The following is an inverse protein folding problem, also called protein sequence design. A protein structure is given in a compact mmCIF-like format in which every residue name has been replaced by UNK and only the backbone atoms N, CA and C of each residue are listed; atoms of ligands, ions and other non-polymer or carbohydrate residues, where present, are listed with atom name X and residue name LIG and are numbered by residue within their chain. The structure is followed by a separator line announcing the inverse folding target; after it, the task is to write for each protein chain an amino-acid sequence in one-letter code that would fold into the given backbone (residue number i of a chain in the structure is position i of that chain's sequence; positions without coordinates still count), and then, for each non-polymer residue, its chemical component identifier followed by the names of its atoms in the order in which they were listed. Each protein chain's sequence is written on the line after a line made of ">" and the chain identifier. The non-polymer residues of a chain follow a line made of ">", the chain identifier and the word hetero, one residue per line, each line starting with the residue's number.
data_IF_296616889833
#
_entry.id   IF_296616889833
#
_cell.length_a   1.000
_cell.length_b   1.000
_cell.length_c   1.000
_cell.angle_alpha   90.00
_cell.angle_beta   90.00
_cell.angle_gamma   90.00
#
_symmetry.space_group_name_H-M   'P 1'
#
loop_
_entity.id
_entity.type
_entity.pdbx_description
1 polymer ?
#
# COMPACT_ATOMS: atom_id res chain seq x y z
N UNK A 1 0.43 19.59 -19.94
CA UNK A 1 0.57 17.90 -19.12
C UNK A 1 -0.88 17.50 -18.00
N UNK A 2 -0.99 16.44 -18.87
CA UNK A 2 -2.32 15.81 -17.44
C UNK A 2 -2.11 15.81 -16.23
N UNK A 3 -3.01 16.79 -15.88
CA UNK A 3 -2.72 17.62 -14.17
C UNK A 3 -2.66 16.61 -13.26
N UNK A 4 -2.03 15.55 -12.97
CA UNK A 4 -2.50 14.28 -12.01
C UNK A 4 -3.03 14.94 -10.51
N UNK A 5 -4.24 14.43 -10.09
CA UNK A 5 -4.95 14.77 -8.94
C UNK A 5 -4.20 14.43 -7.97
N UNK A 6 -3.63 15.40 -7.09
CA UNK A 6 -3.21 15.14 -5.41
C UNK A 6 -4.86 14.94 -4.67
N UNK A 7 -4.25 13.85 -3.77
CA UNK A 7 -5.77 13.69 -3.03
C UNK A 7 -6.34 12.11 -3.01
N UNK A 8 -7.66 12.31 -2.76
CA UNK A 8 -8.16 10.21 -1.83
C UNK A 8 -8.59 9.96 -3.45
N UNK A 9 -8.65 8.57 -3.24
CA UNK A 9 -8.79 7.66 -4.53
C UNK A 9 -10.13 7.58 -4.34
N UNK A 10 -11.29 7.67 -5.27
CA UNK A 10 -12.37 7.30 -5.20
C UNK A 10 -12.84 6.02 -5.37
N UNK A 11 -14.08 5.53 -5.16
CA UNK A 11 -14.35 4.09 -5.30
C UNK A 11 -14.23 3.78 -6.77
N UNK A 12 -14.55 4.79 -7.61
CA UNK A 12 -14.67 4.55 -9.11
C UNK A 12 -13.13 4.40 -9.72
N UNK A 13 -11.75 5.27 -9.04
CA UNK A 13 -11.09 5.02 -9.49
C UNK A 13 -10.20 3.81 -9.09
N UNK A 14 -10.65 3.33 -7.82
CA UNK A 14 -10.30 2.07 -7.20
C UNK A 14 -10.23 0.88 -8.51
N UNK A 15 -11.92 1.07 -8.39
CA UNK A 15 -12.23 -0.54 -9.16
C UNK A 15 -11.77 -0.19 -10.81
N UNK A 16 -11.83 0.95 -11.62
CA UNK A 16 -11.08 0.84 -12.58
C UNK A 16 -9.24 0.82 -12.55
N UNK A 17 -8.24 1.04 -11.54
CA UNK A 17 -7.45 0.31 -11.39
C UNK A 17 -6.94 -1.19 -11.73
N UNK A 18 -8.01 -1.83 -10.45
CA UNK A 18 -8.13 -2.98 -10.19
C UNK A 18 -8.74 -4.06 -11.65
N UNK A 19 -9.75 -3.40 -12.57
CA UNK A 19 -9.43 -4.10 -13.88
C UNK A 19 -8.58 -3.55 -14.75
N UNK A 20 -8.13 -2.68 -14.85
CA UNK A 20 -6.95 -2.70 -15.32
C UNK A 20 -5.97 -3.24 -15.23
N UNK A 21 -5.27 -3.47 -13.82
CA UNK A 21 -4.19 -4.33 -13.13
C UNK A 21 -5.01 -6.17 -13.97
N UNK A 22 -6.32 -6.30 -13.89
CA UNK A 22 -6.47 -7.53 -14.11
C UNK A 22 -6.26 -7.80 -15.83
N UNK A 23 -6.31 -6.78 -16.62
CA UNK A 23 -6.61 -6.90 -17.45
C UNK A 23 -5.20 -6.90 -18.18
N UNK A 24 -4.17 -5.92 -17.26
CA UNK A 24 -2.86 -5.46 -17.94
C UNK A 24 -1.91 -6.10 -17.21
N UNK A 25 -2.18 -6.08 -16.20
CA UNK A 25 -1.18 -7.03 -15.16
C UNK A 25 -0.71 -5.95 -14.17
N UNK A 26 0.01 -6.32 -13.18
CA UNK A 26 1.09 -5.35 -12.04
C UNK A 26 2.14 -4.90 -12.31
N UNK A 27 2.27 -4.75 -13.86
CA UNK A 27 3.51 -4.47 -14.18
C UNK A 27 3.73 -3.42 -15.76
N UNK A 28 2.59 -3.18 -16.04
CA UNK A 28 2.20 -1.86 -16.94
C UNK A 28 1.34 -0.68 -16.13
N UNK A 29 2.29 0.12 -15.36
CA UNK A 29 1.73 0.83 -14.68
C UNK A 29 1.46 1.96 -15.48
N UNK A 30 2.50 2.65 -16.62
CA UNK A 30 2.78 3.69 -17.52
C UNK A 30 1.24 3.74 -18.20
N UNK A 31 0.80 2.28 -18.77
CA UNK A 31 -0.42 1.91 -19.66
C UNK A 31 -1.66 2.44 -18.39
N UNK A 32 -1.76 1.43 -17.56
CA UNK A 32 -2.61 1.69 -16.61
C UNK A 32 -2.81 3.62 -16.38
N UNK A 33 -2.12 4.29 -15.92
CA UNK A 33 -2.00 5.43 -15.76
C UNK A 33 -2.82 6.18 -16.96
N UNK A 34 -2.50 6.04 -17.92
CA UNK A 34 -2.80 6.62 -19.38
C UNK A 34 -4.40 6.11 -19.26
N UNK A 35 -4.62 5.55 -18.81
CA UNK A 35 -6.12 4.94 -19.02
C UNK A 35 -6.83 5.71 -18.15
N UNK A 36 -6.34 5.74 -16.87
CA UNK A 36 -7.34 6.23 -15.71
C UNK A 36 -6.91 8.26 -15.91
N UNK A 37 -5.92 8.11 -16.61
CA UNK A 37 -5.50 9.92 -16.66
C UNK A 37 -5.78 10.55 -15.30
N UNK A 38 -6.21 10.66 -14.61
CA UNK A 38 -6.11 11.54 -13.36
C UNK A 38 -5.15 11.03 -12.97
N UNK A 39 -4.21 9.83 -12.61
CA UNK A 39 -3.36 9.22 -11.55
C UNK A 39 -2.26 8.91 -12.12
N UNK A 40 -1.33 9.10 -11.68
CA UNK A 40 0.45 8.83 -12.29
C UNK A 40 0.80 7.07 -12.00
N UNK A 41 1.38 6.86 -13.03
CA UNK A 41 2.03 5.37 -13.14
C UNK A 41 2.44 5.34 -11.69
N UNK A 42 3.31 6.36 -10.93
CA UNK A 42 3.58 6.11 -9.25
C UNK A 42 2.53 5.57 -8.53
N UNK A 43 1.39 6.37 -8.64
CA UNK A 43 0.36 6.71 -7.72
C UNK A 43 -0.52 5.40 -7.97
N UNK A 44 -0.68 5.09 -9.30
CA UNK A 44 -1.15 3.81 -9.60
C UNK A 44 -0.51 2.33 -9.01
N UNK A 45 0.66 2.56 -8.80
CA UNK A 45 1.13 1.38 -8.41
C UNK A 45 1.39 1.37 -7.04
N UNK A 46 1.19 2.51 -6.04
CA UNK A 46 1.04 2.34 -4.87
C UNK A 46 -0.14 2.14 -4.18
N UNK A 47 -0.95 2.72 -4.75
CA UNK A 47 -2.51 2.22 -4.21
C UNK A 47 -2.53 0.89 -4.40
N UNK A 48 -2.68 0.11 -5.33
CA UNK A 48 -2.40 -1.15 -5.70
C UNK A 48 -1.60 -2.05 -4.61
N UNK A 49 -0.28 -1.78 -4.58
CA UNK A 49 -0.12 -2.44 -3.72
C UNK A 49 -0.02 -2.39 -2.29
N UNK A 50 -0.53 -1.09 -1.94
CA UNK A 50 -0.25 -0.64 -0.43
C UNK A 50 -2.23 -0.85 -0.09
N UNK A 51 -2.77 -0.54 -0.82
CA UNK A 51 -4.08 -1.23 -0.53
C UNK A 51 -5.61 -1.74 -1.34
N UNK A 52 -5.05 -2.31 -2.52
CA UNK A 52 -6.25 -2.94 -3.39
C UNK A 52 -5.82 -4.34 -3.94
N UNK A 53 -4.52 -4.94 -3.84
CA UNK A 53 -4.07 -5.95 -3.97
C UNK A 53 -4.65 -7.40 -3.08
N UNK A 54 -5.16 -8.17 -3.69
CA UNK A 54 -6.20 -8.81 -3.29
C UNK A 54 -6.01 -9.88 -1.88
N UNK A 55 -4.54 -10.27 -2.12
CA UNK A 55 -3.80 -10.96 -0.88
C UNK A 55 -3.08 -9.80 0.37
N UNK A 56 -3.83 -8.88 0.25
CA UNK A 56 -3.72 -7.70 1.41
C UNK A 56 -4.18 -7.64 2.57
N UNK A 57 -3.87 -8.09 3.75
CA UNK A 57 -4.89 -8.24 5.04
C UNK A 57 -5.13 -6.60 5.43
N UNK A 58 -6.23 -6.03 5.74
CA UNK A 58 -6.55 -4.67 6.02
C UNK A 58 -7.19 -4.92 7.47
N UNK A 59 -7.44 -6.05 8.32
CA UNK A 59 -7.61 -5.74 9.46
C UNK A 59 -6.63 -5.39 10.04
N UNK A 60 -6.97 -4.66 11.61
CA UNK A 60 -5.73 -3.68 12.39
C UNK A 60 -5.01 -4.46 12.90
N UNK A 61 -3.57 -4.19 12.92
CA UNK A 61 -2.60 -4.80 13.19
C UNK A 61 -3.02 -5.51 14.89
N UNK A 62 -2.48 -6.54 14.78
CA UNK A 62 -3.10 -7.44 16.20
C UNK A 62 -1.85 -7.36 17.30
N UNK A 63 -1.78 -7.07 18.79
CA UNK A 63 -1.25 -7.27 19.72
C UNK A 63 0.09 -7.76 19.22
N UNK A 64 0.10 -9.14 18.53
CA UNK A 64 1.24 -10.47 18.17
C UNK A 64 2.32 -9.71 17.46
N UNK A 65 1.65 -9.44 16.04
CA UNK A 65 2.33 -8.66 15.56
C UNK A 65 2.39 -7.42 14.94
N UNK A 66 2.00 -6.59 16.82
CA UNK A 66 2.65 -5.48 16.73
C UNK A 66 3.79 -5.77 17.78
N UNK A 67 4.21 -6.72 18.63
CA UNK A 67 5.34 -7.33 19.24
C UNK A 67 5.93 -8.00 17.79
N UNK A 68 6.08 -8.16 16.98
CA UNK A 68 6.63 -8.76 16.16
C UNK A 68 7.37 -7.47 15.35
N UNK A 69 6.81 -6.61 15.50
CA UNK A 69 7.26 -5.55 14.37
C UNK A 69 7.91 -4.62 15.41
N UNK A 70 7.68 -4.18 16.56
CA UNK A 70 8.84 -3.84 17.87
C UNK A 70 10.10 -4.78 17.76
N UNK A 71 10.54 -5.71 17.81
CA UNK A 71 11.11 -6.69 17.66
C UNK A 71 12.18 -6.48 16.61
N UNK A 72 11.18 -6.15 15.10
CA UNK A 72 12.21 -6.24 14.04
C UNK A 72 12.73 -4.67 13.86
N UNK A 73 11.81 -3.76 14.64
CA UNK A 73 12.49 -2.11 14.26
C UNK A 73 13.53 -2.37 14.93
N UNK A 74 13.61 -3.18 16.27
CA UNK A 74 14.79 -3.16 16.79
C UNK A 74 16.16 -3.68 16.33
N UNK A 75 15.73 -4.65 15.74
CA UNK A 75 16.90 -5.41 14.96
C UNK A 75 17.28 -5.07 13.54
N UNK A 76 16.53 -4.58 12.68
CA UNK A 76 17.21 -3.84 11.73
C UNK A 76 16.83 -2.55 10.99
N UNK A 77 15.63 -1.71 12.23
CA UNK A 77 15.32 -0.65 11.67
C UNK A 77 14.02 -0.25 11.01
N UNK A 78 13.42 1.08 11.12
CA UNK A 78 12.53 1.25 9.82
C UNK A 78 12.38 0.57 8.66
N UNK A 79 13.13 -0.37 8.64
CA UNK A 79 12.48 -0.99 7.31
C UNK A 79 11.55 -2.05 7.01
N UNK A 80 10.62 -1.03 6.63
CA UNK A 80 9.12 -1.07 6.19
C UNK A 80 8.68 -2.26 5.53
N UNK A 81 8.86 -2.14 4.43
CA UNK A 81 8.91 -3.12 3.40
C UNK A 81 9.75 -4.70 3.49
N UNK A 82 10.91 -5.05 4.35
CA UNK A 82 11.35 -6.18 5.25
C UNK A 82 10.44 -6.48 5.97
N UNK A 83 9.99 -5.83 6.80
CA UNK A 83 9.05 -5.75 8.09
C UNK A 83 7.99 -6.88 7.86
N UNK A 84 7.12 -5.80 6.29
CA UNK A 84 5.94 -6.52 5.92
C UNK A 84 5.97 -7.65 5.20
N UNK A 85 7.39 -8.00 4.92
CA UNK A 85 7.42 -9.36 4.11
C UNK A 85 7.14 -10.76 5.14
N UNK A 86 7.74 -9.91 6.39
CA UNK A 86 7.51 -10.96 7.45
C UNK A 86 6.40 -11.39 7.71
N UNK A 87 5.71 -10.23 7.75
CA UNK A 87 3.64 -10.09 8.31
C UNK A 87 2.58 -10.82 7.05
N UNK A 88 2.07 -11.76 7.10
CA UNK A 88 2.02 -12.53 6.41
C UNK A 88 0.58 -11.46 5.73
N UNK A 89 0.71 -10.95 4.06
CA UNK A 89 -0.37 -9.95 3.82
C UNK A 89 -0.11 -8.52 4.24
N UNK A 90 0.50 -8.01 4.93
CA UNK A 90 0.42 -6.57 5.52
C UNK A 90 1.79 -6.18 4.15
N UNK A 91 0.93 -4.73 4.29
CA UNK A 91 2.18 -3.93 3.44
C UNK A 91 2.60 -3.01 4.21
N UNK A 92 3.93 -2.50 3.48
CA UNK A 92 4.50 -1.46 4.40
C UNK A 92 4.26 -0.35 5.19
N UNK A 93 3.19 -0.16 4.16
CA UNK A 93 2.36 1.32 4.59
C UNK A 93 1.30 0.81 5.83
N UNK A 94 0.66 -0.37 6.39
CA UNK A 94 0.27 -0.69 7.42
C UNK A 94 0.61 -1.10 8.51
N UNK A 95 2.01 -1.66 8.28
CA UNK A 95 3.25 -1.47 9.24
C UNK A 95 3.32 0.08 9.40
N UNK A 96 3.89 0.87 9.26
CA UNK A 96 4.87 1.93 9.00
C UNK A 96 3.21 3.26 10.07
N UNK A 97 2.13 3.16 9.47
CA UNK A 97 0.84 3.62 9.77
C UNK A 97 0.38 2.85 11.31
N UNK A 98 0.52 2.27 11.50
CA UNK A 98 0.71 1.61 12.91
C UNK A 98 1.61 1.91 13.95
N UNK A 99 2.74 1.74 13.23
CA UNK A 99 4.31 2.40 14.02
C UNK A 99 4.17 3.75 14.66
N UNK A 100 3.97 4.79 13.93
CA UNK A 100 3.73 6.22 13.51
C UNK A 100 2.50 6.16 14.75
N UNK A 101 1.15 5.41 14.88
CA UNK A 101 -0.27 5.41 15.30
C UNK A 101 0.14 5.22 17.00
N UNK A 102 1.07 3.98 17.19
CA UNK A 102 1.38 3.42 18.23
C UNK A 102 2.45 4.66 19.02
N UNK A 103 3.54 5.21 17.91
CA UNK A 103 4.36 6.47 18.72
C UNK A 103 3.79 7.30 19.34
N UNK A 104 2.49 8.34 18.90
CA UNK A 104 1.69 9.19 19.05
C UNK A 104 0.74 8.60 20.76
N UNK A 105 0.41 7.60 20.90
CA UNK A 105 -0.99 7.12 21.82
C UNK A 105 0.59 6.90 23.35
N UNK A 106 1.90 6.85 23.20
CA UNK A 106 3.06 6.53 24.21
C UNK A 106 3.36 7.94 24.59
#
# INVERSE_FOLDING_TARGET
>A
MPQHKRGPWSQQEDQMLLHLVQVHGAHNWVRISTTIQTRSPKQCRERYHQNLKPNLNHDPITPEEGVLIEQMVAEMGKRWAEIARRLRGRSDNAVKNWWNGGMNRR
#
